data_IF_517839489770
#
_entry.id   IF_517839489770
#
_cell.length_a   1.000
_cell.length_b   1.000
_cell.length_c   1.000
_cell.angle_alpha   90.00
_cell.angle_beta   90.00
_cell.angle_gamma   90.00
#
_symmetry.space_group_name_H-M   'P 1'
#
loop_
_entity.id
_entity.type
_entity.pdbx_description
1 polymer ?
#
# COMPACT_ATOMS: atom_id res chain seq x y z
N UNK A 1 -15.47 -35.90 -34.72
CA UNK A 1 -15.87 -35.06 -34.58
C UNK A 1 -17.07 -34.88 -33.87
N UNK A 2 -17.03 -33.47 -32.69
CA UNK A 2 -17.98 -33.17 -31.75
C UNK A 2 -17.45 -34.14 -30.14
N UNK A 3 -16.47 -33.74 -29.53
CA UNK A 3 -16.88 -34.38 -27.85
C UNK A 3 -15.19 -33.74 -27.77
N UNK A 4 -14.94 -32.91 -26.86
CA UNK A 4 -14.03 -32.15 -25.92
C UNK A 4 -13.67 -30.20 -25.76
N UNK A 5 -15.06 -30.08 -25.68
CA UNK A 5 -14.90 -28.38 -25.45
C UNK A 5 -15.74 -28.46 -23.98
N UNK A 6 -15.82 -29.34 -23.71
CA UNK A 6 -16.43 -28.87 -21.99
C UNK A 6 -15.42 -29.35 -20.63
N UNK A 7 -14.12 -29.83 -20.80
CA UNK A 7 -13.21 -29.82 -20.09
C UNK A 7 -12.31 -29.11 -19.95
N UNK A 8 -11.96 -27.69 -20.73
CA UNK A 8 -10.77 -26.79 -20.28
C UNK A 8 -10.86 -25.52 -19.99
N UNK A 9 -12.63 -25.43 -19.61
CA UNK A 9 -13.28 -24.12 -19.02
C UNK A 9 -13.40 -24.38 -17.57
N UNK A 10 -12.86 -25.71 -16.49
CA UNK A 10 -12.61 -26.07 -15.53
C UNK A 10 -11.56 -25.65 -14.67
N UNK A 11 -10.71 -25.10 -15.31
CA UNK A 11 -9.05 -25.29 -14.81
C UNK A 11 -8.41 -23.48 -15.11
N UNK A 12 -9.77 -22.66 -15.10
CA UNK A 12 -9.65 -21.66 -15.18
C UNK A 12 -10.00 -20.81 -13.66
N UNK A 13 -10.84 -21.97 -12.24
CA UNK A 13 -11.77 -22.01 -11.68
C UNK A 13 -11.41 -21.38 -10.38
N UNK A 14 -10.17 -21.60 -10.10
CA UNK A 14 -9.21 -22.27 -8.66
C UNK A 14 -8.90 -20.65 -8.24
N UNK A 15 -8.24 -19.80 -8.66
CA UNK A 15 -7.24 -18.50 -8.45
C UNK A 15 -8.45 -17.07 -7.91
N UNK A 16 -9.18 -17.37 -8.15
CA UNK A 16 -10.33 -16.20 -8.04
C UNK A 16 -11.21 -16.05 -6.41
N UNK A 17 -10.87 -17.03 -5.24
CA UNK A 17 -11.37 -17.58 -4.21
C UNK A 17 -10.72 -16.99 -3.00
N UNK A 18 -11.51 -15.70 -2.23
CA UNK A 18 -11.60 -15.15 -1.22
C UNK A 18 -9.99 -14.68 -0.49
N UNK A 19 -10.08 -13.08 -0.82
CA UNK A 19 -10.19 -12.35 0.88
C UNK A 19 -10.15 -10.93 0.35
N UNK A 20 -10.79 -9.93 1.01
CA UNK A 20 -10.61 -8.84 0.32
C UNK A 20 -10.21 -8.28 1.92
N UNK A 21 -8.85 -8.17 1.91
CA UNK A 21 -8.68 -7.45 3.28
C UNK A 21 -7.74 -6.36 3.33
N UNK A 22 -8.04 -5.53 3.94
CA UNK A 22 -7.36 -4.49 3.14
C UNK A 22 -7.80 -3.16 2.29
N UNK A 23 -7.23 -1.56 2.25
CA UNK A 23 -7.52 -0.92 1.38
C UNK A 23 -7.18 -1.60 -0.02
N UNK A 24 -7.59 -1.48 -1.14
CA UNK A 24 -8.10 -2.41 -2.06
C UNK A 24 -6.61 -2.43 -3.24
N UNK A 25 -5.78 -3.36 -3.34
CA UNK A 25 -4.50 -3.21 -3.99
C UNK A 25 -4.93 -2.73 -5.64
N UNK A 26 -4.75 -2.14 -6.29
CA UNK A 26 -4.57 -1.57 -7.20
C UNK A 26 -4.71 -2.49 -8.65
N UNK A 27 -4.18 -3.61 -8.48
CA UNK A 27 -4.96 -4.34 -9.57
C UNK A 27 -6.17 -5.16 -9.51
N UNK A 28 -6.77 -4.99 -8.75
CA UNK A 28 -8.25 -5.49 -7.96
C UNK A 28 -9.07 -4.45 -8.37
N UNK A 29 -8.76 -3.01 -8.87
CA UNK A 29 -9.78 -1.85 -9.20
C UNK A 29 -10.04 -1.80 -10.43
N UNK A 30 -8.35 -2.91 -11.58
CA UNK A 30 -8.60 -2.15 -12.86
C UNK A 30 -9.30 -3.66 -13.21
N UNK A 31 -9.94 -4.05 -13.34
CA UNK A 31 -10.21 -5.67 -13.70
C UNK A 31 -11.93 -5.95 -13.43
N UNK A 32 -12.45 -5.51 -12.62
CA UNK A 32 -13.64 -6.06 -12.03
C UNK A 32 -15.09 -4.99 -11.30
N UNK A 33 -14.92 -3.64 -11.79
CA UNK A 33 -16.49 -3.36 -11.51
C UNK A 33 -16.58 -2.43 -10.06
N UNK A 34 -15.00 -2.14 -9.59
CA UNK A 34 -15.53 -1.67 -8.49
C UNK A 34 -15.06 0.12 -8.87
N UNK A 35 -15.47 0.89 -7.94
CA UNK A 35 -15.73 2.49 -7.66
C UNK A 35 -13.92 3.21 -7.89
N UNK A 36 -14.31 3.49 -9.25
CA UNK A 36 -12.68 4.53 -9.40
C UNK A 36 -12.39 5.02 -8.24
N UNK A 37 -13.33 5.46 -7.76
CA UNK A 37 -12.88 6.79 -6.60
C UNK A 37 -12.50 6.11 -5.02
N UNK A 38 -11.88 4.77 -4.82
CA UNK A 38 -11.84 4.28 -3.53
C UNK A 38 -10.53 4.66 -3.56
N UNK A 39 -9.03 4.63 -2.60
CA UNK A 39 -8.26 4.99 -2.50
C UNK A 39 -7.37 3.49 -1.99
N UNK A 40 -6.37 3.49 -2.23
CA UNK A 40 -5.47 1.54 -2.00
C UNK A 40 -4.54 2.18 -1.36
N UNK A 41 -3.79 1.12 -0.68
CA UNK A 41 -2.50 1.40 0.23
C UNK A 41 -1.46 2.05 -0.40
N UNK A 42 -1.32 1.69 -1.52
CA UNK A 42 0.05 2.34 -2.82
C UNK A 42 -0.45 3.84 -2.39
N UNK A 43 -1.48 4.03 -2.83
CA UNK A 43 -1.84 5.31 -3.10
C UNK A 43 -1.42 5.87 -1.83
N UNK A 44 -2.24 5.64 -0.34
CA UNK A 44 -1.70 5.79 1.07
C UNK A 44 0.08 5.71 1.30
N UNK A 45 0.10 4.76 0.75
CA UNK A 45 2.34 4.55 1.07
C UNK A 45 2.57 5.97 0.09
N UNK A 46 2.66 6.00 -0.91
CA UNK A 46 2.82 7.27 -1.69
C UNK A 46 2.51 8.48 -1.03
N UNK A 47 1.46 8.57 -0.66
CA UNK A 47 0.95 9.97 -0.34
C UNK A 47 1.96 10.48 1.21
N UNK A 48 2.11 9.60 1.89
CA UNK A 48 2.27 9.82 3.14
C UNK A 48 4.21 9.50 3.16
N UNK A 49 4.60 8.96 2.09
CA UNK A 49 5.47 8.87 1.85
C UNK A 49 6.05 10.20 0.99
N UNK A 50 5.72 11.44 0.07
CA UNK A 50 5.94 12.08 -0.27
C UNK A 50 6.28 13.42 0.41
N UNK A 51 4.83 13.44 1.72
CA UNK A 51 4.76 14.52 2.47
C UNK A 51 6.40 14.10 3.55
N UNK A 52 6.51 13.60 3.79
CA UNK A 52 7.62 13.26 4.74
C UNK A 52 9.14 13.41 3.36
N UNK A 53 9.24 13.46 2.38
CA UNK A 53 10.11 13.74 1.74
C UNK A 53 10.43 15.31 1.43
N UNK A 54 9.26 16.22 1.34
CA UNK A 54 9.19 17.34 1.05
C UNK A 54 9.89 17.59 2.37
N UNK A 55 9.49 17.14 3.61
CA UNK A 55 9.81 17.88 5.18
C UNK A 55 11.31 17.31 4.96
N UNK A 56 12.01 16.37 4.60
CA UNK A 56 13.43 15.91 4.61
C UNK A 56 14.03 16.48 4.04
N UNK A 57 13.83 17.24 2.49
CA UNK A 57 14.61 17.79 1.58
C UNK A 57 14.43 19.20 2.45
N UNK A 58 13.23 19.71 2.88
CA UNK A 58 13.09 21.22 3.27
C UNK A 58 14.04 21.62 4.90
N UNK A 59 14.56 20.34 5.56
CA UNK A 59 14.70 20.61 7.20
C UNK A 59 16.51 19.96 6.72
N UNK A 60 16.85 19.53 5.90
CA UNK A 60 18.25 18.72 5.28
C UNK A 60 18.75 19.91 4.23
N UNK A 61 18.39 20.29 3.36
CA UNK A 61 18.62 21.35 2.33
C UNK A 61 18.12 22.88 2.36
N UNK A 62 17.42 23.31 3.58
CA UNK A 62 16.78 24.51 2.81
C UNK A 62 16.90 24.95 4.36
N UNK A 63 16.99 24.64 5.47
CA UNK A 63 17.25 25.19 7.02
C UNK A 63 18.37 25.39 6.76
N UNK A 64 19.54 24.68 6.03
CA UNK A 64 21.25 25.10 6.79
C UNK A 64 21.59 26.24 6.02
N UNK A 65 20.92 26.42 4.67
CA UNK A 65 21.05 27.17 3.56
C UNK A 65 20.49 28.74 4.02
N UNK A 66 19.43 29.03 5.03
CA UNK A 66 19.14 30.13 5.17
C UNK A 66 19.90 31.66 4.93
N UNK A 67 20.82 31.41 5.37
CA UNK A 67 22.34 32.30 5.17
C UNK A 67 22.41 32.28 3.55
N UNK A 68 22.15 31.49 2.64
CA UNK A 68 22.74 31.50 1.43
C UNK A 68 21.41 31.65 0.41
N UNK A 69 20.82 32.86 0.20
CA UNK A 69 19.88 33.34 -1.14
C UNK A 69 18.61 32.62 -1.25
N UNK A 70 18.49 31.52 -0.96
CA UNK A 70 16.89 31.12 -1.06
C UNK A 70 15.65 31.34 0.11
N UNK A 71 14.92 32.28 -0.18
CA UNK A 71 14.22 32.58 0.49
C UNK A 71 12.80 31.56 0.43
N UNK A 72 13.09 30.52 1.19
CA UNK A 72 12.00 29.55 1.03
C UNK A 72 10.66 29.42 1.91
N UNK A 73 9.24 30.08 1.73
CA UNK A 73 8.39 29.58 2.50
C UNK A 73 8.37 28.43 2.93
N UNK A 74 8.04 28.07 3.97
CA UNK A 74 7.55 26.60 4.87
C UNK A 74 6.41 25.76 4.30
N UNK A 75 5.74 26.91 3.79
CA UNK A 75 3.99 26.71 3.34
C UNK A 75 4.11 26.07 1.74
N UNK A 76 5.14 26.80 0.93
CA UNK A 76 5.54 26.14 -0.50
C UNK A 76 5.87 24.82 -0.15
N UNK A 77 6.34 24.03 1.02
CA UNK A 77 6.26 22.51 1.11
C UNK A 77 4.75 21.47 1.76
N UNK A 78 4.81 22.42 2.72
CA UNK A 78 3.91 22.05 3.51
C UNK A 78 1.77 22.45 3.48
N UNK A 79 1.78 23.14 2.22
CA UNK A 79 0.69 23.58 1.95
C UNK A 79 -0.21 22.85 0.42
N UNK A 80 1.01 22.81 -0.26
CA UNK A 80 0.71 22.07 -1.36
C UNK A 80 0.76 20.41 -1.46
N UNK A 81 0.10 20.39 -2.70
CA UNK A 81 0.56 18.86 -3.02
C UNK A 81 1.71 18.68 -4.27
N UNK A 82 2.79 18.15 -3.60
CA UNK A 82 4.01 17.47 -4.65
C UNK A 82 3.58 16.12 -5.52
N UNK A 83 4.35 16.14 -5.96
CA UNK A 83 5.30 14.72 -6.53
C UNK A 83 6.27 14.89 -5.52
N UNK A 84 7.38 13.85 -6.19
CA UNK A 84 8.42 13.35 -5.73
C UNK A 84 9.17 14.75 -6.27
N UNK A 85 9.13 14.83 -7.71
CA UNK A 85 9.93 15.58 -8.83
C UNK A 85 9.57 16.86 -8.09
N UNK A 86 8.75 17.04 -7.54
CA UNK A 86 7.89 18.73 -7.41
C UNK A 86 8.72 19.07 -5.81
N UNK A 87 8.93 17.77 -5.03
CA UNK A 87 10.23 18.12 -3.52
C UNK A 87 11.33 18.20 -3.97
N UNK A 88 11.79 17.73 -5.13
CA UNK A 88 12.95 17.48 -5.64
C UNK A 88 13.41 19.30 -6.21
N UNK A 89 12.47 19.75 -6.84
CA UNK A 89 12.69 21.19 -7.52
C UNK A 89 12.31 21.98 -6.86
N UNK A 90 11.80 21.91 -5.75
CA UNK A 90 11.73 23.00 -4.49
C UNK A 90 12.95 23.31 -3.72
N UNK A 91 13.84 22.14 -3.77
CA UNK A 91 14.91 21.85 -2.75
C UNK A 91 16.07 22.49 -3.44
N UNK A 92 16.12 21.69 -4.84
CA UNK A 92 16.56 21.74 -5.87
C UNK A 92 17.06 22.73 -7.02
N UNK A 93 16.17 24.11 -7.12
CA UNK A 93 16.12 24.77 -7.93
C UNK A 93 17.16 25.06 -9.72
N UNK A 94 17.97 24.73 -8.91
CA UNK A 94 19.56 25.07 -10.05
C UNK A 94 19.12 23.35 -11.36
N UNK A 95 18.51 22.07 -10.07
CA UNK A 95 18.37 21.19 -11.28
C UNK A 95 17.85 21.20 -12.88
N UNK A 96 17.78 21.12 -13.52
CA UNK A 96 17.30 20.46 -14.72
C UNK A 96 16.40 19.73 -14.80
N UNK A 97 15.29 19.28 -15.34
CA UNK A 97 14.41 18.22 -15.38
C UNK A 97 14.99 16.85 -15.66
N UNK A 98 16.00 17.06 -16.53
CA UNK A 98 17.02 15.68 -16.55
C UNK A 98 17.33 15.74 -15.39
N UNK A 99 18.39 16.31 -14.75
CA UNK A 99 18.69 16.16 -13.56
C UNK A 99 18.02 15.83 -12.32
N UNK A 100 16.74 16.22 -12.22
CA UNK A 100 15.68 15.89 -11.22
C UNK A 100 15.19 14.43 -11.53
N UNK A 101 14.70 14.04 -12.70
CA UNK A 101 14.64 12.87 -13.03
C UNK A 101 16.19 11.58 -12.76
N UNK A 102 17.08 12.06 -12.82
CA UNK A 102 18.01 11.02 -12.65
C UNK A 102 17.93 10.71 -11.35
N UNK A 103 18.24 11.74 -10.34
CA UNK A 103 18.54 11.39 -8.76
C UNK A 103 17.15 11.21 -8.38
N UNK A 104 15.55 11.36 -8.81
CA UNK A 104 14.50 10.90 -7.69
C UNK A 104 14.16 9.04 -8.71
N UNK A 105 14.87 8.93 -9.92
CA UNK A 105 14.36 7.37 -10.30
C UNK A 105 15.16 6.89 -9.35
N UNK A 106 15.84 6.53 -8.84
CA UNK A 106 16.49 5.15 -7.43
C UNK A 106 15.45 5.23 -6.43
N UNK A 107 14.88 6.66 -5.80
CA UNK A 107 14.15 6.47 -4.94
C UNK A 107 12.72 5.96 -5.21
N UNK A 108 12.16 6.57 -6.61
CA UNK A 108 10.53 5.95 -6.99
C UNK A 108 10.90 4.20 -7.44
N UNK A 109 11.99 4.01 -7.58
CA UNK A 109 12.24 2.34 -7.57
C UNK A 109 11.98 1.78 -5.96
N UNK A 110 12.64 2.25 -5.00
CA UNK A 110 12.46 1.63 -3.84
C UNK A 110 11.23 2.30 -3.64
N UNK A 111 10.50 3.11 -3.16
CA UNK A 111 9.10 3.54 -3.21
C UNK A 111 8.07 2.07 -4.23
N UNK A 112 8.12 2.11 -5.24
CA UNK A 112 7.44 1.15 -5.93
C UNK A 112 7.74 -0.73 -5.39
N UNK A 113 9.08 -0.85 -4.56
CA UNK A 113 9.30 -1.66 -4.06
C UNK A 113 8.75 -2.34 -2.78
N UNK A 114 8.35 -0.77 -1.92
CA UNK A 114 7.74 -0.97 -0.67
C UNK A 114 6.23 -1.14 -0.55
N UNK A 115 5.91 -0.02 -1.68
CA UNK A 115 4.11 -0.08 -2.33
C UNK A 115 3.87 -1.62 -2.32
N UNK A 116 4.26 -2.68 -2.97
CA UNK A 116 4.44 -3.75 -3.64
C UNK A 116 4.68 -4.51 -2.53
N UNK A 117 5.03 -4.90 -1.56
CA UNK A 117 5.30 -5.43 -0.59
C UNK A 117 4.35 -5.07 0.87
N UNK A 118 3.92 -3.89 0.51
CA UNK A 118 2.56 -3.50 1.21
C UNK A 118 1.39 -3.86 0.66
N UNK A 119 1.23 -4.17 -0.72
CA UNK A 119 -0.05 -4.32 -1.43
C UNK A 119 -0.15 -6.27 -1.38
N UNK A 120 1.29 -6.94 -1.50
CA UNK A 120 1.40 -8.44 -1.32
C UNK A 120 0.92 -8.86 0.03
N UNK A 121 0.65 -8.03 0.96
CA UNK A 121 0.32 -8.76 2.80
C UNK A 121 -1.80 -9.25 2.39
N UNK A 122 -1.94 -8.72 1.43
CA UNK A 122 -3.19 -9.28 1.17
C UNK A 122 -3.45 -10.87 0.57
N UNK A 123 -2.20 -10.85 -0.30
CA UNK A 123 -2.46 -12.00 -1.25
C UNK A 123 -1.13 -13.14 -0.48
N UNK A 124 -0.17 -12.90 0.39
CA UNK A 124 0.56 -13.89 0.74
C UNK A 124 0.08 -14.34 1.75
N UNK A 125 -0.43 -15.86 1.25
CA UNK A 125 -1.09 -17.49 1.86
C UNK A 125 -0.33 -17.27 3.87
N UNK A 126 0.97 -16.32 4.30
CA UNK A 126 1.18 -16.47 5.39
C UNK A 126 0.20 -15.15 6.02
N UNK A 127 0.15 -13.73 5.42
CA UNK A 127 -0.38 -12.85 6.14
C UNK A 127 -1.54 -12.65 5.95
N UNK A 128 -2.34 -13.27 4.53
CA UNK A 128 -3.57 -12.59 4.05
C UNK A 128 -4.77 -13.02 4.77
N UNK A 129 -4.64 -14.20 5.88
CA UNK A 129 -5.28 -14.35 6.60
C UNK A 129 -5.11 -14.26 8.46
N UNK A 130 -3.93 -13.66 8.80
CA UNK A 130 -3.50 -13.42 9.78
C UNK A 130 -3.61 -12.54 10.93
N UNK A 131 -4.65 -12.71 11.06
CA UNK A 131 -5.53 -11.15 12.60
C UNK A 131 -4.10 -10.25 12.60
N UNK A 132 -3.18 -10.28 13.04
CA UNK A 132 -2.20 -9.70 13.25
C UNK A 132 -1.54 -8.40 11.95
N UNK A 133 -1.72 -9.01 10.89
CA UNK A 133 -1.31 -8.36 9.83
C UNK A 133 -2.37 -7.50 9.14
N UNK A 134 -3.89 -7.51 9.65
CA UNK A 134 -4.58 -6.52 9.08
C UNK A 134 -5.60 -6.34 10.03
N UNK A 135 -4.96 -6.04 11.40
CA UNK A 135 -5.85 -5.67 12.82
C UNK A 135 -7.19 -6.21 12.88
N UNK A 136 -7.51 -7.50 13.15
CA UNK A 136 -8.72 -7.97 12.35
C UNK A 136 -8.69 -8.92 13.81
N UNK A 137 -10.30 -9.26 14.41
CA UNK A 137 -10.76 -10.34 15.53
C UNK A 137 -10.03 -9.61 16.63
N UNK A 138 -10.12 -8.20 17.05
CA UNK A 138 -9.60 -7.17 18.27
C UNK A 138 -8.17 -7.69 18.55
N UNK A 139 -7.42 -8.44 17.50
CA UNK A 139 -5.85 -8.62 17.62
C UNK A 139 -4.96 -7.16 17.90
N UNK A 140 -5.68 -5.86 18.75
CA UNK A 140 -4.74 -4.83 18.12
C UNK A 140 -3.35 -5.15 18.84
N UNK A 141 -3.01 -5.81 20.45
CA UNK A 141 -1.87 -5.79 20.87
C UNK A 141 -0.29 -6.66 19.86
N UNK A 142 -0.88 -7.76 19.25
CA UNK A 142 -0.38 -8.24 18.04
C UNK A 142 -0.35 -7.80 16.71
N UNK A 143 -0.93 -7.06 16.49
CA UNK A 143 -1.21 -5.86 15.35
C UNK A 143 0.26 -4.79 15.05
N UNK A 144 -0.37 -4.21 16.74
CA UNK A 144 0.74 -3.83 17.37
C UNK A 144 2.12 -3.94 17.61
N UNK A 145 2.63 -5.44 17.99
CA UNK A 145 3.76 -6.01 18.23
C UNK A 145 4.03 -6.23 16.71
N UNK A 146 3.52 -6.64 15.90
CA UNK A 146 3.98 -6.88 14.57
C UNK A 146 4.71 -5.42 13.72
N UNK A 147 4.03 -4.53 14.22
CA UNK A 147 5.09 -3.51 13.57
C UNK A 147 5.84 -3.08 13.99
N UNK A 148 6.06 -3.19 15.43
CA UNK A 148 7.42 -2.82 16.43
C UNK A 148 8.31 -3.58 15.96
N UNK A 149 7.84 -5.08 15.49
CA UNK A 149 9.28 -5.71 15.39
C UNK A 149 9.55 -5.91 13.86
N UNK A 150 8.26 -5.51 12.48
CA UNK A 150 9.02 -5.51 11.41
C UNK A 150 10.09 -3.61 11.51
N UNK A 151 9.60 -2.65 12.41
CA UNK A 151 10.32 -1.93 12.39
C UNK A 151 11.87 -2.09 12.98
N UNK A 152 11.83 -2.83 13.82
CA UNK A 152 12.87 -3.40 14.22
C UNK A 152 13.88 -3.92 13.12
N UNK A 153 13.44 -4.39 11.86
CA UNK A 153 14.00 -4.83 11.24
C UNK A 153 14.69 -4.35 10.13
N UNK A 154 13.55 -3.55 10.02
CA UNK A 154 14.30 -1.96 9.09
C UNK A 154 15.23 -1.28 9.48
N UNK A 155 15.30 -1.02 10.74
CA UNK A 155 16.44 -0.13 11.43
C UNK A 155 17.50 -1.15 11.90
N UNK A 156 17.83 -2.36 12.11
CA UNK A 156 18.56 -3.41 12.09
C UNK A 156 19.42 -3.24 10.78
N UNK A 157 18.72 -3.50 10.02
CA UNK A 157 19.63 -3.82 8.32
C UNK A 157 20.03 -2.35 8.02
N UNK A 158 19.39 -1.12 7.89
CA UNK A 158 20.05 -0.03 7.45
C UNK A 158 21.33 0.24 8.65
N UNK A 159 20.74 0.31 10.03
CA UNK A 159 22.34 0.59 10.94
C UNK A 159 23.39 -0.67 10.38
N UNK A 160 23.55 -1.90 10.14
CA UNK A 160 24.22 -2.60 9.74
C UNK A 160 25.24 -2.32 8.42
N UNK A 161 24.54 -0.69 7.78
CA UNK A 161 25.03 -0.65 6.38
C UNK A 161 25.21 -1.59 5.50
N UNK A 162 24.14 -2.19 5.17
CA UNK A 162 23.80 -3.51 4.39
C UNK A 162 24.15 -2.58 2.87
N UNK A 163 24.24 -3.67 2.11
CA UNK A 163 24.20 -2.82 0.60
C UNK A 163 23.35 -3.14 0.15
N UNK A 164 21.97 -4.46 0.14
CA UNK A 164 21.06 -4.97 -0.14
C UNK A 164 20.41 -4.70 1.38
N UNK A 165 19.46 -3.43 0.97
CA UNK A 165 18.32 -3.24 1.88
C UNK A 165 16.71 -4.14 1.53
N UNK A 166 16.85 -4.97 0.66
CA UNK A 166 15.65 -5.78 0.19
C UNK A 166 14.49 -6.08 1.52
N UNK A 167 15.09 -6.59 2.25
CA UNK A 167 14.20 -7.15 3.41
C UNK A 167 14.16 -5.66 4.23
N UNK A 168 14.53 -4.76 4.09
CA UNK A 168 14.18 -3.67 5.25
C UNK A 168 13.09 -2.77 4.18
N UNK A 169 12.67 -3.07 2.90
CA UNK A 169 11.53 -2.56 2.39
C UNK A 169 10.71 -3.34 1.72
N UNK A 170 11.24 -4.61 1.95
CA UNK A 170 9.89 -5.55 2.44
C UNK A 170 9.21 -5.49 3.87
N UNK A 171 10.62 -5.26 4.75
CA UNK A 171 9.74 -5.38 6.23
C UNK A 171 8.88 -3.83 6.15
N UNK A 172 9.22 -2.95 5.44
CA UNK A 172 8.52 -1.57 5.50
C UNK A 172 6.82 -1.42 5.28
N UNK A 173 7.25 -2.61 3.83
CA UNK A 173 6.02 -2.31 2.99
C UNK A 173 5.03 -3.29 4.42
N UNK A 174 5.31 -4.05 4.73
CA UNK A 174 4.07 -4.90 5.24
C UNK A 174 4.16 -4.08 6.82
N UNK A 175 4.67 -3.35 6.95
CA UNK A 175 4.39 -2.33 8.72
C UNK A 175 3.71 -1.48 8.15
N UNK A 176 3.57 -1.00 6.81
CA UNK A 176 3.02 0.08 6.34
C UNK A 176 1.31 -0.83 5.98
N UNK A 177 1.57 -1.64 5.57
CA UNK A 177 0.00 -1.96 5.47
C UNK A 177 -0.62 -2.44 6.48
N UNK A 178 -0.09 -3.17 7.33
CA UNK A 178 -0.52 -3.15 8.99
C UNK A 178 -1.16 -1.82 10.03
N UNK A 179 0.14 -1.02 9.48
CA UNK A 179 -0.64 0.19 10.02
C UNK A 179 -2.04 0.95 9.82
N UNK A 180 -1.75 0.78 7.90
CA UNK A 180 -2.80 1.43 7.04
C UNK A 180 -4.18 0.66 7.87
N UNK A 181 -4.34 -0.95 7.58
CA UNK A 181 -5.60 -1.49 8.03
C UNK A 181 -6.31 -1.70 9.31
N UNK A 182 -5.46 -0.81 10.15
CA UNK A 182 -5.86 -0.53 11.47
C UNK A 182 -6.97 0.37 11.13
N UNK A 183 -7.26 1.25 10.39
CA UNK A 183 -7.96 2.76 10.26
C UNK A 183 -8.82 2.36 9.48
N UNK A 184 -8.92 1.19 8.38
CA UNK A 184 -10.03 0.87 7.78
C UNK A 184 -10.84 -0.31 8.33
N UNK A 185 -10.25 -1.25 9.26
CA UNK A 185 -10.90 -2.53 9.71
C UNK A 185 -11.32 -2.29 11.23
N UNK A 186 -10.30 -1.43 12.05
CA UNK A 186 -11.02 -1.38 13.55
C UNK A 186 -12.14 -0.13 13.56
N UNK A 187 -12.53 0.06 14.97
CA UNK A 187 -13.69 1.22 14.89
C UNK A 187 -12.98 2.79 15.15
N UNK A 188 -11.65 2.44 15.02
CA UNK A 188 -11.35 4.24 15.65
C UNK A 188 -11.73 5.15 15.18
N UNK A 189 -12.55 5.22 13.72
CA UNK A 189 -13.19 6.19 12.81
C UNK A 189 -14.27 6.77 14.18
N UNK A 190 -15.31 5.47 14.15
CA UNK A 190 -16.42 5.71 14.28
C UNK A 190 -16.06 6.09 16.34
N UNK A 191 -15.03 6.13 16.84
CA UNK A 191 -14.70 6.52 18.39
C UNK A 191 -14.64 7.78 18.21
N UNK A 192 -14.98 8.80 17.20
CA UNK A 192 -14.68 10.81 16.94
C UNK A 192 -13.25 10.51 17.38
N UNK A 193 -12.62 9.98 17.40
CA UNK A 193 -10.82 10.57 17.48
C UNK A 193 -11.27 11.41 16.29
N UNK A 194 -10.01 12.15 16.91
CA UNK A 194 -9.96 13.95 15.77
C UNK A 194 -8.17 13.74 15.26
N UNK A 195 -7.52 12.56 15.57
CA UNK A 195 -6.32 12.42 15.22
C UNK A 195 -5.30 10.92 15.31
N UNK A 196 -4.81 10.19 14.82
CA UNK A 196 -3.80 8.85 14.64
C UNK A 196 -3.45 8.44 16.01
N UNK A 197 -3.84 7.00 16.11
CA UNK A 197 -3.06 6.60 17.31
C UNK A 197 -2.10 6.83 17.60
N UNK A 198 -1.51 7.61 18.61
CA UNK A 198 0.11 7.50 18.99
C UNK A 198 0.54 6.73 19.22
N UNK A 199 0.27 5.30 19.98
CA UNK A 199 0.95 4.35 20.25
C UNK A 199 0.78 3.13 19.47
N UNK A 200 -0.02 3.00 18.62
CA UNK A 200 0.33 2.23 17.59
C UNK A 200 1.72 1.78 16.74
N UNK A 201 2.42 0.84 16.85
CA UNK A 201 3.73 0.42 16.76
C UNK A 201 4.74 1.53 17.39
N UNK A 202 4.40 1.49 18.55
CA UNK A 202 5.26 2.33 20.03
C UNK A 202 5.15 1.15 21.24
N UNK A 203 3.57 0.45 21.85
CA UNK A 203 3.08 0.34 22.27
C UNK A 203 2.05 -1.44 22.33
N UNK A 204 2.32 -2.42 22.41
CA UNK A 204 1.21 -3.32 22.38
C UNK A 204 0.12 -3.06 22.70
N UNK A 205 -0.20 -2.44 24.54
CA UNK A 205 -1.56 -1.67 24.57
C UNK A 205 -1.77 -0.36 23.82
N UNK A 206 -2.63 -0.26 23.07
CA UNK A 206 -3.16 0.97 22.19
C UNK A 206 -3.89 1.26 22.52
N UNK A 207 -5.13 0.88 23.35
CA UNK A 207 -6.44 1.33 23.77
C UNK A 207 -7.18 0.48 24.65
N UNK A 208 -8.14 0.41 25.19
CA UNK A 208 -9.48 -0.22 25.63
C UNK A 208 -9.75 -1.46 24.41
N UNK A 209 -9.39 -2.68 24.52
CA UNK A 209 -9.89 -3.27 23.70
C UNK A 209 -11.01 -3.79 24.47
N UNK A 210 -12.06 -4.18 23.46
CA UNK A 210 -13.22 -5.07 23.98
C UNK A 210 -12.73 -6.83 24.04
N UNK A 211 -13.56 -6.82 25.72
CA UNK A 211 -13.31 -8.59 25.72
C UNK A 211 -13.81 -9.44 25.37
N UNK A 212 -13.05 -10.77 25.08
CA UNK A 212 -13.85 -11.74 23.86
C UNK A 212 -15.21 -12.35 24.21
N UNK A 213 -15.58 -11.55 25.34
CA UNK A 213 -17.18 -12.08 25.73
C UNK A 213 -17.96 -10.92 25.34
N UNK A 214 -17.42 -9.64 25.15
CA UNK A 214 -18.08 -8.61 24.98
C UNK A 214 -18.62 -8.30 23.66
N UNK A 215 -20.31 -7.86 23.79
CA UNK A 215 -20.87 -7.34 22.80
C UNK A 215 -20.47 -6.03 21.85
N UNK A 216 -20.04 -6.19 20.30
CA UNK A 216 -19.40 -4.63 19.98
C UNK A 216 -20.22 -4.24 18.54
N UNK A 217 -20.82 -5.04 18.19
CA UNK A 217 -22.19 -4.35 17.01
C UNK A 217 -23.33 -5.23 16.96
N UNK A 218 -24.70 -4.70 16.46
CA UNK A 218 -25.93 -4.70 16.23
C UNK A 218 -26.38 -4.88 14.74
N UNK A 219 -27.69 -6.04 14.86
CA UNK A 219 -28.36 -6.55 13.72
C UNK A 219 -28.93 -5.10 13.33
N UNK A 220 -29.22 -4.10 14.18
CA UNK A 220 -30.42 -2.92 13.77
C UNK A 220 -29.49 -1.67 13.57
N UNK A 221 -28.27 -1.69 13.38
CA UNK A 221 -27.42 -0.49 12.70
C UNK A 221 -27.33 -0.84 11.36
N UNK A 222 -27.13 -2.34 10.61
CA UNK A 222 -27.45 -2.56 9.24
C UNK A 222 -27.97 -2.60 8.39
N UNK A 223 -28.27 -2.15 7.18
CA UNK A 223 -29.45 -1.84 6.26
C UNK A 223 -29.19 -3.58 5.26
N UNK A 224 -30.07 -4.36 5.07
CA UNK A 224 -29.14 -5.41 3.54
C UNK A 224 -29.71 -4.67 2.84
N UNK A 225 -29.39 -4.73 1.71
CA UNK A 225 -28.78 -4.64 0.25
C UNK A 225 -28.94 -5.73 -0.56
N UNK A 226 -29.96 -6.29 -1.48
CA UNK A 226 -29.77 -6.79 -2.54
C UNK A 226 -29.64 -6.14 -3.85
N UNK A 227 -28.29 -7.10 -4.83
CA UNK A 227 -28.41 -6.39 -6.27
C UNK A 227 -28.18 -7.81 -6.85
N UNK A 228 -28.87 -8.08 -8.68
CA UNK A 228 -28.11 -8.85 -9.56
C UNK A 228 -26.99 -8.26 -10.20
N UNK A 229 -26.34 -9.77 -9.99
CA UNK A 229 -24.80 -9.65 -10.82
C UNK A 229 -24.67 -9.06 -12.06
N UNK A 230 -24.16 -8.12 -12.23
CA UNK A 230 -23.60 -8.36 -13.88
C UNK A 230 -23.05 -9.53 -14.30
N UNK A 231 -22.68 -9.53 -15.72
CA UNK A 231 -22.22 -10.99 -16.30
C UNK A 231 -20.73 -11.43 -15.67
N UNK A 232 -20.26 -10.19 -15.38
CA UNK A 232 -18.32 -9.77 -14.88
C UNK A 232 -18.51 -10.47 -13.24
N UNK A 233 -19.57 -10.03 -12.59
CA UNK A 233 -19.59 -10.34 -10.93
C UNK A 233 -20.13 -11.98 -11.15
N UNK A 234 -21.07 -12.42 -12.07
CA UNK A 234 -21.12 -14.12 -11.83
C UNK A 234 -19.83 -14.85 -11.94
N UNK A 235 -18.98 -14.15 -12.69
CA UNK A 235 -18.13 -15.27 -12.82
C UNK A 235 -17.18 -14.68 -12.04
N UNK A 236 -16.82 -13.81 -11.14
CA UNK A 236 -15.74 -13.41 -10.18
C UNK A 236 -16.49 -13.59 -8.93
N UNK A 237 -17.29 -13.36 -8.45
CA UNK A 237 -17.98 -13.64 -6.91
C UNK A 237 -18.65 -14.90 -7.11
N UNK A 238 -19.37 -15.25 -8.06
CA UNK A 238 -20.41 -16.70 -7.50
C UNK A 238 -21.39 -16.98 -6.28
N UNK A 239 -21.94 -15.82 -5.95
CA UNK A 239 -22.74 -15.48 -5.32
C UNK A 239 -23.41 -14.70 -5.28
N UNK A 240 -24.85 -15.15 -6.23
CA UNK A 240 -25.76 -14.23 -6.92
C UNK A 240 -27.28 -14.50 -6.12
N UNK A 241 -28.27 -13.82 -6.23
CA UNK A 241 -27.77 -12.17 -6.13
C UNK A 241 -27.18 -11.88 -5.13
N UNK A 242 -25.86 -10.52 -5.19
CA UNK A 242 -25.45 -10.22 -4.19
C UNK A 242 -26.33 -9.48 -3.19
N UNK A 243 -25.66 -10.02 -1.38
CA UNK A 243 -26.77 -9.44 -0.27
C UNK A 243 -25.19 -8.74 -0.18
N UNK A 244 -25.34 -7.37 0.41
CA UNK A 244 -24.45 -6.38 1.16
C UNK A 244 -25.10 -5.51 1.99
N UNK A 245 -24.56 -5.00 2.59
CA UNK A 245 -24.67 -4.46 3.96
C UNK A 245 -24.34 -2.90 3.90
N UNK A 246 -25.14 -2.14 4.57
CA UNK A 246 -25.52 -0.11 4.85
C UNK A 246 -24.72 -0.46 6.29
N UNK A 247 -24.55 -0.29 6.71
CA UNK A 247 -24.12 0.00 8.23
C UNK A 247 -23.50 0.79 9.22
N UNK A 248 -23.78 2.34 8.88
CA UNK A 248 -23.97 3.31 9.54
C UNK A 248 -23.55 3.49 10.69
N UNK A 249 -24.48 2.20 11.76
CA UNK A 249 -24.74 3.06 13.19
C UNK A 249 -24.97 1.34 13.65
N UNK A 250 -24.07 0.46 13.26
CA UNK A 250 -23.95 -1.07 13.83
C UNK A 250 -22.95 -1.14 15.24
N UNK A 251 -21.81 -0.28 15.33
CA UNK A 251 -21.48 -0.29 16.29
C UNK A 251 -22.44 0.07 17.88
N UNK A 252 -22.36 -0.64 19.00
CA UNK A 252 -22.74 -0.19 19.72
C UNK A 252 -22.94 1.03 20.47
N UNK A 253 -23.69 2.11 21.36
CA UNK A 253 -23.19 2.95 21.88
C UNK A 253 -22.27 3.00 22.83
N UNK A 254 -22.32 1.99 23.75
CA UNK A 254 -21.85 1.48 25.20
C UNK A 254 -19.95 1.75 24.60
N UNK A 255 -19.92 0.81 23.40
CA UNK A 255 -18.29 0.97 22.91
C UNK A 255 -17.65 2.23 22.42
N UNK A 256 -19.02 3.17 21.85
CA UNK A 256 -18.29 4.14 21.75
C UNK A 256 -18.33 5.37 23.00
N UNK A 257 -18.97 5.12 23.74
CA UNK A 257 -19.54 5.91 24.73
C UNK A 257 -17.80 5.66 25.86
N UNK A 258 -17.67 4.56 25.68
CA UNK A 258 -16.55 4.51 26.59
C UNK A 258 -14.96 4.05 26.15
N UNK A 259 -14.96 4.65 24.87
CA UNK A 259 -14.01 4.67 23.88
C UNK A 259 -12.94 3.08 23.67
N UNK A 260 -13.75 1.86 23.38
CA UNK A 260 -13.95 0.51 23.84
C UNK A 260 -13.11 0.33 21.90
N UNK A 261 -11.97 -0.34 21.55
CA UNK A 261 -11.38 -0.99 20.22
C UNK A 261 -12.02 -2.02 20.14
N UNK A 262 -12.73 -2.48 19.02
CA UNK A 262 -12.78 -3.27 18.11
C UNK A 262 -12.70 -3.50 16.60
N UNK A 263 -12.56 -4.56 15.83
CA UNK A 263 -12.43 -4.74 14.61
C UNK A 263 -13.21 -5.38 13.92
N UNK A 264 -12.93 -5.94 12.87
CA UNK A 264 -13.68 -6.85 12.32
C UNK A 264 -13.48 -8.46 12.35
N UNK A 265 -14.02 -9.38 12.47
CA UNK A 265 -13.77 -10.65 12.24
C UNK A 265 -13.82 -11.23 10.68
N UNK A 266 -13.04 -12.10 10.23
CA UNK A 266 -12.84 -12.81 8.83
C UNK A 266 -13.66 -14.04 8.87
N UNK A 267 -13.95 -15.06 8.40
CA UNK A 267 -13.96 -16.37 8.41
C UNK A 267 -12.50 -17.19 8.56
N UNK A 268 -12.16 -18.19 8.87
CA UNK A 268 -10.52 -18.85 8.77
C UNK A 268 -9.55 -17.75 8.91
N UNK A 269 -10.12 -16.87 9.80
CA UNK A 269 -8.43 -15.98 10.71
C UNK A 269 -7.34 -16.60 11.03
N UNK A 270 -6.41 -16.86 11.31
CA UNK A 270 -5.03 -17.03 11.71
C UNK A 270 -4.80 -16.09 12.84
N UNK A 271 -4.21 -16.67 14.23
CA UNK A 271 -3.48 -16.13 15.43
C UNK A 271 -1.66 -15.89 14.71
N UNK A 272 -0.51 -15.89 15.51
CA UNK A 272 0.14 -15.62 15.10
C UNK A 272 0.88 -17.03 15.06
N UNK A 273 -0.04 -18.19 16.20
CA UNK A 273 0.75 -19.31 16.52
C UNK A 273 0.03 -20.49 15.56
N UNK A 274 -0.48 -19.83 14.40
CA UNK A 274 -1.28 -20.76 13.63
C UNK A 274 -2.71 -21.46 13.61
N UNK A 275 -3.38 -21.16 15.52
CA UNK A 275 -4.58 -21.19 15.94
C UNK A 275 -5.60 -20.40 14.89
N UNK A 276 -6.82 -21.52 14.79
CA UNK A 276 -7.85 -20.58 13.77
C UNK A 276 -8.53 -19.44 14.52
N UNK A 277 -8.94 -18.51 13.93
CA UNK A 277 -9.87 -17.69 14.74
C UNK A 277 -11.04 -17.62 13.98
N UNK A 278 -12.58 -17.72 14.17
CA UNK A 278 -13.69 -17.05 13.92
C UNK A 278 -14.55 -16.24 14.61
N UNK A 279 -15.48 -15.23 14.23
CA UNK A 279 -16.25 -14.38 14.73
C UNK A 279 -16.88 -15.35 15.72
N UNK A 280 -16.76 -15.27 16.79
CA UNK A 280 -18.05 -15.56 17.76
C UNK A 280 -19.21 -15.62 17.68
N UNK A 281 -19.86 -17.12 17.69
CA UNK A 281 -21.18 -16.75 17.46
C UNK A 281 -22.24 -16.32 19.11
N UNK A 282 -23.37 -16.08 18.69
CA UNK A 282 -24.25 -15.04 19.66
C UNK A 282 -23.47 -14.00 20.83
N UNK A 283 -22.50 -13.51 20.64
CA UNK A 283 -21.77 -12.70 20.86
C UNK A 283 -21.68 -11.32 20.62
N UNK A 284 -22.45 -11.37 19.55
CA UNK A 284 -22.54 -9.90 18.76
C UNK A 284 -21.40 -8.62 18.43
N UNK A 285 -20.63 -9.67 18.00
CA UNK A 285 -19.12 -9.40 17.58
C UNK A 285 -19.09 -8.45 15.96
N UNK A 286 -18.85 -8.05 15.15
CA UNK A 286 -18.10 -6.99 14.36
C UNK A 286 -17.70 -7.89 13.10
N UNK A 287 -18.59 -8.13 12.27
CA UNK A 287 -17.78 -8.90 11.33
C UNK A 287 -17.13 -7.67 10.05
N UNK A 288 -16.05 -8.25 8.99
CA UNK A 288 -15.36 -7.28 8.36
C UNK A 288 -16.04 -6.87 7.56
N UNK A 289 -17.18 -7.52 6.97
CA UNK A 289 -18.59 -7.24 6.08
C UNK A 289 -18.83 -7.06 4.72
N UNK A 290 -17.52 -7.58 3.74
CA UNK A 290 -17.61 -7.38 2.06
C UNK A 290 -18.56 -8.99 2.15
N UNK A 291 -18.89 -8.92 0.66
CA UNK A 291 -19.54 -9.91 0.25
C UNK A 291 -18.49 -11.44 0.13
N UNK A 292 -17.53 -10.82 -0.11
CA UNK A 292 -16.51 -12.39 0.08
C UNK A 292 -15.96 -12.78 1.68
N UNK A 293 -16.74 -12.00 2.70
CA UNK A 293 -16.84 -12.53 4.07
C UNK A 293 -17.97 -13.24 4.60
N UNK A 294 -18.11 -14.50 4.58
CA UNK A 294 -18.96 -15.44 5.18
C UNK A 294 -19.20 -15.01 6.60
N UNK A 295 -18.71 -14.33 7.35
CA UNK A 295 -19.10 -14.27 8.85
C UNK A 295 -19.98 -12.82 8.86
N UNK A 296 -20.24 -12.25 7.29
CA UNK A 296 -21.06 -11.05 6.91
C UNK A 296 -22.58 -11.64 7.99
N UNK A 297 -22.91 -12.92 7.49
CA UNK A 297 -23.92 -13.50 7.36
C UNK A 297 -24.25 -13.42 8.98
N UNK A 298 -23.34 -13.67 10.30
CA UNK A 298 -23.44 -14.53 11.31
C UNK A 298 -23.94 -13.12 12.30
N UNK A 299 -24.82 -13.17 12.86
CA UNK A 299 -25.20 -12.35 14.04
C UNK A 299 -23.94 -11.82 15.02
N UNK A 300 -23.66 -10.57 14.79
CA UNK A 300 -24.12 -9.49 14.18
C UNK A 300 -24.09 -9.12 12.57
N UNK A 301 -24.90 -8.70 11.31
CA UNK A 301 -24.81 -9.03 10.29
C UNK A 301 -24.42 -8.12 10.46
N UNK A 302 -23.77 -7.85 8.67
CA UNK A 302 -22.75 -6.59 8.14
C UNK A 302 -21.37 -7.14 8.78
N UNK A 303 -20.76 -5.56 9.04
CA UNK A 303 -19.82 -5.30 9.41
C UNK A 303 -18.89 -4.05 9.35
N UNK A 304 -18.17 -3.76 9.68
CA UNK A 304 -17.66 -2.57 10.02
C UNK A 304 -16.18 -1.68 8.88
N UNK A 305 -15.90 -2.59 8.12
CA UNK A 305 -14.64 -1.87 7.14
C UNK A 305 -15.04 -1.08 6.37
N UNK A 306 -13.93 0.34 6.01
CA UNK A 306 -14.03 1.14 5.50
C UNK A 306 -12.84 0.91 4.35
N UNK A 307 -12.52 0.02 3.74
CA UNK A 307 -11.49 -0.30 2.17
C UNK A 307 -12.24 0.06 1.17
N UNK A 308 -13.21 0.36 0.41
CA UNK A 308 -13.85 1.16 -0.20
C UNK A 308 -14.64 1.93 0.02
N UNK A 309 -15.26 2.82 -1.02
CA UNK A 309 -16.66 3.58 -1.39
C UNK A 309 -17.38 2.88 -1.82
N UNK A 310 -17.25 1.55 -2.04
CA UNK A 310 -18.54 0.71 -2.58
C UNK A 310 -18.88 -0.71 -1.38
N UNK A 311 -20.41 0.04 -1.20
CA UNK A 311 -21.37 -0.57 -0.27
C UNK A 311 -21.27 -2.41 -0.75
N UNK A 312 -20.85 -2.78 -1.33
CA UNK A 312 -20.81 -4.43 -1.90
C UNK A 312 -19.18 -5.32 -1.31
N UNK A 313 -18.80 -4.11 -1.20
CA UNK A 313 -16.98 -4.29 -0.25
C UNK A 313 -16.81 -4.06 1.13
N UNK A 314 -17.57 -2.31 1.28
CA UNK A 314 -17.32 -1.95 2.83
C UNK A 314 -18.52 -1.44 3.32
N UNK A 315 -19.04 -1.85 4.18
CA UNK A 315 -20.33 -1.95 5.21
C UNK A 315 -20.20 -0.26 5.98
N UNK A 316 -18.96 0.36 5.84
CA UNK A 316 -18.99 1.74 6.43
C UNK A 316 -18.48 2.32 5.24
N UNK A 317 -18.74 2.36 4.06
CA UNK A 317 -18.09 2.75 2.63
C UNK A 317 -18.63 4.69 2.73
N UNK A 318 -18.96 4.80 3.82
CA UNK A 318 -19.26 6.47 3.90
C UNK A 318 -18.30 6.99 4.79
N UNK A 319 -17.17 6.14 5.43
CA UNK A 319 -15.82 6.63 6.03
C UNK A 319 -14.75 6.27 5.68
N UNK A 320 -14.83 5.51 4.31
CA UNK A 320 -13.59 4.99 3.82
C UNK A 320 -12.69 6.66 3.71
N UNK A 321 -12.72 7.83 3.11
CA UNK A 321 -11.62 9.05 2.60
C UNK A 321 -11.25 9.65 4.04
N UNK A 322 -12.34 9.15 5.45
CA UNK A 322 -11.64 9.73 6.43
C UNK A 322 -10.94 8.73 7.24
N UNK A 323 -10.75 7.23 7.78
CA UNK A 323 -9.73 5.97 7.47
C UNK A 323 -8.77 6.68 6.37
N UNK A 324 -8.88 6.73 5.27
CA UNK A 324 -7.94 7.31 4.13
C UNK A 324 -6.89 8.17 4.69
N UNK A 325 -7.79 9.13 5.19
CA UNK A 325 -7.04 10.75 5.85
C UNK A 325 -6.11 9.76 6.96
N UNK A 326 -6.54 9.04 8.02
CA UNK A 326 -5.92 8.41 9.10
C UNK A 326 -4.83 7.90 8.73
N UNK A 327 -4.90 7.09 7.85
CA UNK A 327 -3.70 6.33 7.59
C UNK A 327 -3.10 7.07 6.65
N UNK A 328 -2.81 7.99 5.81
CA UNK A 328 -1.61 8.54 5.41
C UNK A 328 -1.03 9.44 6.08
N UNK A 329 -1.99 10.28 7.23
CA UNK A 329 -1.53 10.85 8.37
C UNK A 329 -0.41 9.82 9.63
N UNK A 330 -1.12 8.74 9.79
CA UNK A 330 0.23 7.84 10.26
C UNK A 330 0.81 7.08 9.27
N UNK A 331 1.24 6.64 8.77
CA UNK A 331 2.35 6.68 7.86
C UNK A 331 3.21 7.85 7.33
N UNK A 332 2.99 9.04 7.63
CA UNK A 332 3.55 10.09 7.41
C UNK A 332 4.00 10.13 8.58
N UNK A 333 3.67 10.40 9.94
CA UNK A 333 3.89 10.17 11.42
C UNK A 333 5.10 9.16 12.03
N UNK A 334 4.74 7.88 11.32
CA UNK A 334 6.17 6.54 11.42
C UNK A 334 6.75 7.00 10.78
N UNK A 335 7.08 7.63 9.51
CA UNK A 335 8.06 7.72 8.53
C UNK A 335 8.98 8.83 9.10
N UNK A 336 8.42 9.78 9.76
CA UNK A 336 8.96 11.06 10.03
C UNK A 336 9.71 10.43 11.91
N UNK A 337 8.63 9.35 12.04
CA UNK A 337 9.87 9.06 13.70
C UNK A 337 10.91 8.12 13.38
N UNK A 338 10.46 7.23 12.26
CA UNK A 338 11.37 6.56 11.80
C UNK A 338 13.03 7.25 11.82
N UNK A 339 12.56 8.47 10.63
CA UNK A 339 13.96 9.10 10.56
C UNK A 339 14.16 9.75 11.86
N UNK A 340 13.53 10.29 12.71
CA UNK A 340 13.63 11.72 13.81
C UNK A 340 14.71 10.65 15.01
N UNK A 341 13.96 9.77 15.25
CA UNK A 341 14.25 8.51 16.50
C UNK A 341 14.99 7.52 16.45
N UNK A 342 14.89 6.66 14.82
CA UNK A 342 15.57 5.42 14.60
C UNK A 342 16.93 5.59 13.53
N UNK A 343 16.53 6.25 12.36
CA UNK A 343 17.78 6.30 12.11
C UNK A 343 18.60 7.59 11.63
N UNK A 344 18.33 8.75 11.92
CA UNK A 344 18.59 9.54 11.64
C UNK A 344 18.83 10.23 9.94
N UNK A 345 19.29 11.34 10.07
CA UNK A 345 18.76 11.42 8.32
C UNK A 345 19.41 10.95 7.36
N UNK A 346 20.79 10.45 7.78
CA UNK A 346 21.31 9.57 6.61
C UNK A 346 21.30 8.78 6.70
N UNK A 347 21.01 7.82 7.60
CA UNK A 347 19.99 6.23 7.56
C UNK A 347 18.71 6.58 7.06
N UNK A 348 17.92 7.23 7.13
CA UNK A 348 16.73 7.60 6.27
C UNK A 348 17.32 7.64 4.73
N UNK A 349 17.84 8.64 4.42
CA UNK A 349 18.60 8.65 3.15
C UNK A 349 18.95 7.72 2.48
N UNK A 350 19.63 7.05 2.82
CA UNK A 350 19.88 5.37 2.79
C UNK A 350 18.66 4.31 2.11
N UNK A 351 17.96 4.44 3.60
CA UNK A 351 16.89 3.55 3.58
C UNK A 351 15.65 4.01 1.87
N UNK A 352 15.63 5.02 1.50
CA UNK A 352 15.03 5.48 0.36
C UNK A 352 15.87 6.11 -1.00
N UNK A 353 16.98 5.94 -0.66
CA UNK A 353 18.21 6.41 -1.57
C UNK A 353 17.92 7.86 -1.99
N UNK A 354 17.78 9.16 -1.26
CA UNK A 354 17.69 10.04 -1.17
C UNK A 354 18.99 10.72 -1.61
N UNK A 355 19.28 11.60 -2.76
CA UNK A 355 20.26 12.02 -2.94
C UNK A 355 21.43 11.46 -3.16
N UNK A 356 21.13 10.44 -3.91
CA UNK A 356 22.30 9.44 -5.09
C UNK A 356 23.15 10.09 -4.83
N UNK A 357 24.70 9.77 -5.31
CA UNK A 357 25.61 10.31 -6.11
C UNK A 357 25.67 9.91 -7.17
N UNK A 358 26.15 10.99 -8.15
CA UNK A 358 26.15 10.90 -9.69
C UNK A 358 26.05 9.09 -9.93
N UNK A 359 27.06 8.63 -9.38
CA UNK A 359 27.97 7.38 -9.83
C UNK A 359 26.36 6.19 -9.38
N UNK A 360 25.82 6.55 -8.24
CA UNK A 360 25.12 5.61 -7.38
C UNK A 360 23.63 5.50 -8.47
N UNK A 361 23.05 6.94 -8.59
CA UNK A 361 22.10 7.04 -9.88
C UNK A 361 22.24 6.68 -10.98
N UNK A 362 23.77 7.09 -11.35
CA UNK A 362 23.84 6.46 -12.45
C UNK A 362 23.69 4.92 -13.37
N UNK A 363 24.39 4.08 -12.01
CA UNK A 363 24.61 2.99 -11.64
C UNK A 363 22.98 2.22 -11.68
N UNK A 364 22.29 2.53 -11.13
CA UNK A 364 20.65 2.64 -10.64
C UNK A 364 20.03 2.67 -12.22
N UNK A 365 20.73 3.86 -12.54
CA UNK A 365 19.39 3.88 -14.39
C UNK A 365 20.18 3.29 -15.26
N UNK A 366 21.43 2.75 -15.31
CA UNK A 366 21.77 1.69 -16.41
C UNK A 366 21.41 0.31 -15.96
N UNK A 367 21.02 -0.17 -14.26
CA UNK A 367 20.38 -1.60 -14.39
C UNK A 367 19.33 -1.38 -15.20
N UNK A 368 18.58 -0.39 -14.84
CA UNK A 368 17.06 -0.37 -14.88
C UNK A 368 16.81 -0.33 -16.64
N UNK A 369 17.86 0.18 -17.41
CA UNK A 369 17.79 0.36 -19.00
C UNK A 369 18.58 -1.02 -19.36
N UNK A 370 19.35 -1.49 -18.60
CA UNK A 370 19.86 -2.93 -19.21
C UNK A 370 18.27 -3.89 -19.36
N UNK A 371 17.80 -3.59 -18.69
CA UNK A 371 16.48 -4.52 -18.36
C UNK A 371 16.58 -5.67 -17.33
N UNK A 372 17.68 -5.36 -16.89
CA UNK A 372 17.46 -6.39 -15.10
C UNK A 372 16.68 -6.19 -14.20
N UNK A 373 15.29 -5.98 -14.22
CA UNK A 373 14.61 -5.38 -13.69
C UNK A 373 13.58 -6.92 -14.10
N UNK A 374 12.98 -6.92 -13.12
CA UNK A 374 11.24 -7.07 -12.62
C UNK A 374 11.53 -8.96 -11.90
N UNK A 375 12.46 -9.64 -11.21
CA UNK A 375 11.96 -10.83 -10.23
C UNK A 375 11.01 -10.17 -8.75
N UNK A 376 10.38 -9.69 -9.22
CA UNK A 376 9.51 -9.38 -7.53
C UNK A 376 8.34 -9.64 -7.77
N UNK A 377 7.42 -10.36 -9.09
CA UNK A 377 6.46 -10.85 -9.48
C UNK A 377 6.54 -12.03 -9.83
N UNK A 378 6.49 -13.47 -8.99
CA UNK A 378 6.02 -14.02 -9.07
C UNK A 378 6.28 -15.66 -7.86
N UNK A 379 4.75 -15.75 -7.02
CA UNK A 379 3.74 -16.83 -7.74
C UNK A 379 2.78 -16.71 -8.34
N UNK A 380 2.26 -15.24 -7.75
CA UNK A 380 0.65 -15.44 -8.49
C UNK A 380 0.33 -14.00 -9.62
N UNK A 381 1.45 -13.94 -10.43
CA UNK A 381 1.33 -13.23 -11.78
C UNK A 381 0.95 -14.15 -13.11
N UNK A 382 1.49 -15.29 -13.17
CA UNK A 382 1.72 -16.09 -13.63
C UNK A 382 0.85 -16.52 -14.36
N UNK A 383 -0.45 -16.51 -13.47
CA UNK A 383 -1.79 -16.86 -13.66
C UNK A 383 -2.83 -16.24 -15.18
N UNK A 384 -2.03 -14.71 -14.98
CA UNK A 384 -3.63 -13.72 -15.06
C UNK A 384 -2.59 -13.16 -16.94
N UNK A 385 -1.96 -13.34 -17.12
CA UNK A 385 -1.20 -12.43 -18.43
C UNK A 385 -1.36 -12.97 -19.62
N UNK A 386 -1.70 -14.26 -19.90
CA UNK A 386 -1.81 -15.39 -20.82
C UNK A 386 -2.58 -14.97 -22.48
N UNK A 387 -3.37 -13.73 -22.09
CA UNK A 387 -4.53 -13.46 -22.57
C UNK A 387 -4.70 -11.98 -23.90
N UNK A 388 -3.64 -11.27 -23.79
CA UNK A 388 -4.04 -9.65 -25.17
C UNK A 388 -2.44 -9.81 -26.04
N UNK A 389 -2.18 -10.24 -27.48
CA UNK A 389 -0.98 -9.28 -28.20
C UNK A 389 -0.83 -8.10 -28.36
N UNK A 390 -2.12 -7.19 -28.49
CA UNK A 390 -2.06 -6.23 -29.07
C UNK A 390 -1.13 -5.04 -27.96
N UNK A 391 -1.72 -5.62 -26.85
CA UNK A 391 -0.86 -4.98 -25.59
C UNK A 391 0.42 -4.92 -25.56
N UNK A 392 1.30 -6.12 -25.59
CA UNK A 392 2.82 -6.46 -25.86
C UNK A 392 3.32 -5.44 -26.97
N UNK A 393 2.44 -4.56 -27.97
CA UNK A 393 3.44 -4.15 -29.01
C UNK A 393 3.24 -3.19 -28.86
N UNK A 394 2.35 -2.33 -28.28
CA UNK A 394 2.18 -0.88 -27.98
C UNK A 394 3.32 -0.81 -26.75
N UNK A 395 3.04 -1.73 -25.72
CA UNK A 395 4.55 -1.76 -24.48
C UNK A 395 5.86 -1.22 -24.98
N UNK A 396 5.69 -2.14 -25.80
CA UNK A 396 6.99 -2.88 -26.83
C UNK A 396 7.79 -0.93 -27.37
N UNK A 397 7.18 -0.72 -28.32
CA UNK A 397 7.29 0.33 -29.12
C UNK A 397 7.26 1.24 -27.94
N UNK A 398 6.70 1.80 -26.69
CA UNK A 398 6.48 2.72 -25.85
C UNK A 398 7.61 2.69 -25.25
N UNK A 399 8.17 1.62 -24.30
CA UNK A 399 9.54 1.07 -23.95
C UNK A 399 11.06 1.54 -24.63
N UNK A 400 10.96 1.35 -25.92
CA UNK A 400 11.49 1.44 -26.45
C UNK A 400 11.91 3.06 -27.07
N UNK A 401 10.77 3.91 -26.99
CA UNK A 401 10.60 5.19 -27.52
C UNK A 401 11.35 6.20 -26.37
N UNK A 402 11.38 5.60 -25.16
CA UNK A 402 11.73 6.05 -23.85
C UNK A 402 13.23 5.76 -23.76
N UNK A 403 13.59 4.44 -23.89
CA UNK A 403 15.07 4.46 -23.62
C UNK A 403 15.88 5.22 -24.57
N UNK A 404 15.41 5.22 -26.00
CA UNK A 404 16.18 5.94 -26.58
C UNK A 404 16.29 7.54 -26.63
N UNK A 405 14.79 8.06 -26.28
CA UNK A 405 15.36 9.34 -25.59
C UNK A 405 15.96 9.62 -24.13
N UNK A 406 16.07 8.86 -23.26
CA UNK A 406 16.80 8.98 -22.14
C UNK A 406 18.49 8.92 -22.61
N UNK A 407 18.66 8.06 -23.59
CA UNK A 407 19.98 7.40 -24.15
C UNK A 407 20.56 8.26 -25.10
N UNK A 408 20.21 9.14 -25.28
CA UNK A 408 20.09 10.18 -26.43
C UNK A 408 20.33 11.71 -25.44
N UNK A 409 19.52 12.00 -24.20
CA UNK A 409 19.83 12.55 -23.49
C UNK A 409 21.44 12.47 -22.47
N UNK A 410 21.51 11.17 -22.29
CA UNK A 410 22.91 10.67 -21.87
C UNK A 410 24.08 10.96 -22.99
N UNK A 411 24.06 10.83 -23.75
CA UNK A 411 24.82 11.33 -25.03
C UNK A 411 25.64 12.40 -25.07
N UNK A 412 24.62 13.35 -24.73
CA UNK A 412 24.54 14.53 -25.32
C UNK A 412 25.51 15.30 -23.29
N UNK A 413 25.14 14.79 -22.40
CA UNK A 413 25.73 14.90 -21.15
C UNK A 413 27.12 14.57 -20.50
N UNK A 414 27.78 13.57 -21.17
CA UNK A 414 28.83 12.80 -20.78
C UNK A 414 29.46 12.39 -21.82
N UNK A 415 30.04 12.63 -22.98
CA UNK A 415 31.10 12.31 -24.06
C UNK A 415 31.90 11.38 -23.18
N UNK A 416 32.32 10.00 -23.38
CA UNK A 416 32.62 8.68 -23.09
C UNK A 416 34.25 9.07 -22.48
N UNK A 417 34.19 8.56 -21.37
CA UNK A 417 35.67 8.47 -20.70
C UNK A 417 35.86 7.56 -19.57
N UNK A 418 36.56 6.27 -19.97
CA UNK A 418 36.51 5.20 -18.93
C UNK A 418 37.21 5.43 -17.75
N UNK A 419 36.39 5.05 -16.21
CA UNK A 419 37.33 4.79 -15.06
C UNK A 419 36.64 3.60 -14.73
N UNK A 420 37.36 2.72 -14.14
CA UNK A 420 38.05 1.82 -13.26
C UNK A 420 36.96 2.06 -12.04
N UNK A 421 35.96 1.92 -11.71
CA UNK A 421 34.85 1.61 -10.47
C UNK A 421 34.54 0.63 -9.62
N UNK A 422 34.70 0.59 -8.41
CA UNK A 422 34.75 -0.46 -7.57
C UNK A 422 33.18 -1.32 -7.82
N UNK A 423 33.27 -2.48 -8.28
CA UNK A 423 32.24 -3.59 -8.45
C UNK A 423 31.65 -3.29 -7.58
N UNK A 424 30.15 -2.91 -7.31
CA UNK A 424 29.47 -3.69 -6.46
C UNK A 424 28.92 -5.22 -7.02
N UNK A 425 29.90 -6.07 -6.37
CA UNK A 425 30.02 -7.54 -7.24
C UNK A 425 28.20 -8.21 -6.55
N UNK A 426 27.40 -8.04 -7.57
CA UNK A 426 25.91 -8.52 -7.57
C UNK A 426 26.40 -10.11 -8.06
N UNK A 427 27.32 -10.77 -7.99
CA UNK A 427 26.89 -11.98 -8.32
C UNK A 427 27.62 -13.04 -6.90
N UNK A 428 27.66 -12.23 -5.75
CA UNK A 428 27.31 -12.17 -4.16
C UNK A 428 25.59 -12.69 -4.04
N UNK A 429 24.18 -12.39 -4.95
CA UNK A 429 23.25 -12.57 -4.50
C UNK A 429 22.66 -14.46 -4.71
N UNK A 430 23.56 -15.12 -4.83
CA UNK A 430 23.75 -16.56 -4.25
C UNK A 430 22.67 -17.58 -5.10
N UNK A 431 22.48 -17.25 -6.42
CA UNK A 431 21.73 -18.35 -7.02
C UNK A 431 22.38 -18.76 -7.73
N UNK A 432 23.00 -20.22 -7.95
CA UNK A 432 23.74 -20.81 -8.31
C UNK A 432 22.14 -21.46 -9.88
N UNK A 433 22.49 -20.88 -10.68
CA UNK A 433 21.17 -21.72 -12.04
C UNK A 433 21.67 -21.69 -13.40
N UNK A 434 22.72 -23.63 -13.08
CA UNK A 434 23.14 -23.57 -14.44
C UNK A 434 21.93 -24.47 -14.60
N UNK A 435 20.76 -24.23 -15.14
CA UNK A 435 19.64 -24.95 -15.55
C UNK A 435 18.43 -24.13 -15.70
N UNK A 436 17.89 -23.24 -16.99
CA UNK A 436 16.66 -22.93 -17.24
C UNK A 436 17.01 -21.66 -18.48
N UNK A 437 17.34 -22.30 -19.65
CA UNK A 437 17.08 -21.92 -21.66
C UNK A 437 16.07 -22.01 -21.07
N UNK A 438 14.85 -20.84 -21.13
CA UNK A 438 14.04 -20.12 -22.00
C UNK A 438 12.95 -19.68 -22.14
N UNK A 439 12.85 -18.13 -22.71
CA UNK A 439 11.90 -17.33 -22.54
C UNK A 439 11.44 -16.07 -21.81
N UNK A 440 11.73 -14.77 -21.98
CA UNK A 440 11.95 -13.84 -22.66
C UNK A 440 10.19 -13.45 -22.07
N UNK A 441 9.98 -11.99 -21.25
CA UNK A 441 9.44 -10.77 -21.93
C UNK A 441 8.93 -9.70 -20.54
N UNK A 442 9.85 -8.60 -20.63
CA UNK A 442 9.55 -7.47 -20.51
C UNK A 442 8.21 -6.61 -19.49
N UNK A 443 8.51 -5.18 -18.89
CA UNK A 443 7.94 -4.95 -17.91
C UNK A 443 7.20 -3.43 -17.90
N UNK A 444 6.53 -3.39 -16.80
CA UNK A 444 5.62 -1.91 -16.23
C UNK A 444 6.15 -1.00 -16.01
N UNK A 445 5.43 0.27 -16.81
CA UNK A 445 6.19 1.45 -16.93
C UNK A 445 4.27 2.14 -15.95
N UNK A 446 4.48 2.80 -15.09
CA UNK A 446 3.48 4.32 -15.01
C UNK A 446 3.95 5.13 -13.94
N UNK A 447 3.82 6.22 -14.64
CA UNK A 447 4.04 7.61 -14.00
C UNK A 447 2.90 8.22 -15.08
N UNK A 448 1.97 9.67 -14.73
CA UNK A 448 1.33 10.45 -15.31
C UNK A 448 -0.24 10.45 -15.50
N UNK A 449 -0.58 8.80 -15.03
CA UNK A 449 -2.51 9.11 -15.86
C UNK A 449 -3.39 9.52 -14.19
N UNK A 450 -3.09 9.54 -12.92
CA UNK A 450 -3.51 9.59 -11.96
C UNK A 450 -3.56 10.85 -10.97
N UNK A 451 -3.90 12.17 -11.98
CA UNK A 451 -3.50 13.56 -11.74
C UNK A 451 -4.94 13.99 -11.40
N UNK A 452 -6.01 13.09 -12.36
CA UNK A 452 -6.98 13.81 -11.97
C UNK A 452 -8.07 13.01 -10.54
N UNK A 453 -7.50 11.51 -10.22
CA UNK A 453 -7.93 10.81 -9.12
C UNK A 453 -7.68 11.46 -7.62
N UNK A 454 -6.43 11.92 -7.66
CA UNK A 454 -5.73 12.81 -6.58
C UNK A 454 -6.11 14.28 -6.25
N UNK A 455 -6.96 14.76 -7.66
CA UNK A 455 -7.58 15.91 -6.90
C UNK A 455 -8.83 15.86 -6.81
N UNK A 456 -9.81 14.87 -7.05
CA UNK A 456 -10.95 14.78 -6.46
C UNK A 456 -10.95 14.39 -4.67
N UNK A 457 -9.93 13.08 -4.89
CA UNK A 457 -9.35 12.92 -3.32
C UNK A 457 -9.48 13.88 -2.36
N UNK A 458 -8.52 14.78 -2.96
CA UNK A 458 -7.81 16.31 -2.16
C UNK A 458 -9.10 17.13 -1.90
N UNK A 459 -10.07 17.36 -2.84
CA UNK A 459 -11.58 18.04 -3.15
C UNK A 459 -12.26 17.64 -1.93
N UNK A 460 -12.76 16.29 -2.28
CA UNK A 460 -13.34 15.61 -1.09
C UNK A 460 -13.07 15.47 0.40
N UNK A 461 -11.76 15.78 0.71
CA UNK A 461 -11.10 15.93 2.28
C UNK A 461 -11.56 17.19 2.50
N UNK A 462 -11.23 18.00 1.69
CA UNK A 462 -11.44 19.34 2.03
C UNK A 462 -12.45 19.98 2.01
N UNK A 463 -13.78 19.62 1.14
CA UNK A 463 -15.06 20.12 1.62
C UNK A 463 -15.71 19.28 2.72
N UNK A 464 -15.04 18.36 3.27
CA UNK A 464 -15.45 17.83 5.13
C UNK A 464 -15.00 18.43 6.02
N UNK A 465 -13.10 18.91 6.10
CA UNK A 465 -13.01 19.87 6.86
C UNK A 465 -13.98 21.44 7.09
N UNK A 466 -14.70 21.60 6.08
CA UNK A 466 -15.37 22.84 5.98
C UNK A 466 -17.04 22.94 6.49
N UNK A 467 -17.26 21.22 6.58
CA UNK A 467 -18.92 21.30 6.87
C UNK A 467 -18.63 20.40 8.39
N UNK A 468 -17.22 20.24 8.96
CA UNK A 468 -17.16 19.73 10.49
C UNK A 468 -16.93 21.24 11.37
N UNK A 469 -16.98 22.62 10.98
CA UNK A 469 -17.37 23.81 11.81
C UNK A 469 -18.41 24.06 11.99
#
# INVERSE_FOLDING_TARGET
MASNIYIYSLFYLFIYFTSTNGFIPQPIIADGGQSSDSITHTEITQLGFIRTLCRYLYDTRIVPNKNNTVNANPQDYFAKQHTIDDCYKLAHPEYSDAQVTLYTGPMKFVLDLVMTHNALVDFDPKTKKLSSAHCDSEAFPNCSRRIIQLKKTVVDDVRNNKTDLTNAHTSLGQLLHTLQDFYSHSNWVELNKTDVNILIGQNETIGTVAAPDQATCTNNGCVTKTQDCSIWQRITLRKCPLVYYDCTNNILPEIINKQILTSGYLLDQMTDSNGIISKPLNLSKCSHGSVSDESTSIPAIGGINKDSTNLIFSPHANLHFIAVEYAINATERFLNGLRATDLGDEGFGHLFLIDPTDIAAKAVADEVAKGKRFRFFTPLVTASLNKSTSFLMDLKNTLTKTINSITSIFNNIFPSGKANIPTFDLSDLGINIEDMSNSDAAPYLFASKNTGRKKRLIDGLRQKQKTSK
#
